data_IF_573332476646
#
_entry.id   IF_573332476646
#
_cell.length_a   1.000
_cell.length_b   1.000
_cell.length_c   1.000
_cell.angle_alpha   90.00
_cell.angle_beta   90.00
_cell.angle_gamma   90.00
#
_symmetry.space_group_name_H-M   'P 1'
#
loop_
_entity.id
_entity.type
_entity.pdbx_description
1 polymer ?
#
# COMPACT_ATOMS: atom_id res chain seq x y z
N UNK A 1 -2.16 38.42 11.28
CA UNK A 1 -1.69 37.60 10.27
C UNK A 1 -3.16 37.92 9.14
N UNK A 2 -2.34 37.51 7.99
CA UNK A 2 -3.53 37.85 6.75
C UNK A 2 -4.46 36.66 6.41
N UNK A 3 -5.67 36.81 6.64
CA UNK A 3 -6.32 35.59 5.92
C UNK A 3 -5.71 34.52 5.41
N UNK A 4 -5.24 35.53 4.16
CA UNK A 4 -4.17 34.57 3.17
C UNK A 4 -3.64 33.27 3.75
N UNK A 5 -2.64 33.89 4.54
CA UNK A 5 -1.85 32.86 5.59
C UNK A 5 -2.27 32.15 6.31
N UNK A 6 -3.14 32.13 6.90
CA UNK A 6 -4.47 31.02 7.33
C UNK A 6 -4.73 29.83 6.84
N UNK A 7 -5.27 30.30 5.16
CA UNK A 7 -5.50 29.51 4.37
C UNK A 7 -4.64 29.03 4.13
N UNK A 8 -3.05 29.04 3.34
CA UNK A 8 -2.09 28.83 2.70
C UNK A 8 -1.34 27.70 4.02
N UNK A 9 -1.88 28.02 5.20
CA UNK A 9 -1.20 27.43 6.55
C UNK A 9 -1.62 25.96 6.40
N UNK A 10 -3.32 26.26 6.89
CA UNK A 10 -4.07 24.63 7.00
C UNK A 10 -4.10 24.27 5.50
N UNK A 11 -3.62 24.52 4.50
CA UNK A 11 -3.52 23.71 3.30
C UNK A 11 -2.35 22.90 3.11
N UNK A 12 -1.20 23.29 3.79
CA UNK A 12 0.12 23.21 3.92
C UNK A 12 -0.33 21.64 4.88
N UNK A 13 -0.83 21.95 5.78
CA UNK A 13 -1.01 21.09 6.96
C UNK A 13 -1.88 19.82 6.35
N UNK A 14 -3.26 20.08 5.56
CA UNK A 14 -3.94 19.12 5.21
C UNK A 14 -2.95 18.49 4.08
N UNK A 15 -2.22 18.92 3.05
CA UNK A 15 -1.51 18.22 2.14
C UNK A 15 -0.10 17.37 2.88
N UNK A 16 0.31 17.84 4.29
CA UNK A 16 1.12 17.08 5.07
C UNK A 16 0.37 15.46 5.64
N UNK A 17 -0.72 15.86 6.52
CA UNK A 17 -1.68 14.88 6.68
C UNK A 17 -2.03 13.91 5.15
N UNK A 18 -1.95 13.80 4.04
CA UNK A 18 -2.33 13.49 3.23
C UNK A 18 -1.25 12.59 2.98
N UNK A 19 -0.11 13.28 3.06
CA UNK A 19 1.20 12.15 2.73
C UNK A 19 1.35 11.21 3.86
N UNK A 20 1.38 11.53 5.08
CA UNK A 20 0.95 10.44 6.03
C UNK A 20 0.48 9.55 5.97
N UNK A 21 -1.22 9.39 5.98
CA UNK A 21 -2.06 8.75 5.50
C UNK A 21 -1.86 7.96 3.90
N UNK A 22 -1.01 8.22 2.99
CA UNK A 22 -0.55 7.37 1.93
C UNK A 22 0.45 6.28 1.97
N UNK A 23 1.68 7.54 3.69
CA UNK A 23 2.55 6.35 3.96
C UNK A 23 2.51 5.57 4.29
N UNK A 24 1.59 5.84 5.77
CA UNK A 24 0.62 5.38 6.73
C UNK A 24 -0.31 4.23 6.56
N UNK A 25 -1.52 4.10 5.21
CA UNK A 25 -2.52 3.21 4.88
C UNK A 25 -2.30 3.20 3.92
N UNK A 26 -2.13 3.59 2.80
CA UNK A 26 -1.95 3.22 1.31
C UNK A 26 -0.87 1.88 1.09
N UNK A 27 0.75 2.33 1.57
CA UNK A 27 1.65 1.89 1.28
C UNK A 27 1.59 0.44 1.69
N UNK A 28 1.38 0.04 2.92
CA UNK A 28 0.87 -1.28 3.70
C UNK A 28 0.27 -1.62 2.75
N UNK A 29 -0.87 -1.50 2.49
CA UNK A 29 -1.55 -2.05 1.17
C UNK A 29 -0.68 -2.67 0.11
N UNK A 30 0.01 -1.33 -0.91
CA UNK A 30 0.50 -1.90 -2.05
C UNK A 30 1.61 -2.71 -2.09
N UNK A 31 2.24 -2.49 -0.68
CA UNK A 31 3.22 -3.52 -0.42
C UNK A 31 2.90 -5.35 -0.37
N UNK A 32 1.44 -5.10 0.18
CA UNK A 32 0.93 -6.71 0.22
C UNK A 32 0.37 -7.38 -1.06
N UNK A 33 0.23 -5.77 -2.35
CA UNK A 33 0.70 -6.92 -3.63
C UNK A 33 1.72 -6.75 -4.27
N UNK A 34 2.71 -6.18 -3.93
CA UNK A 34 4.52 -6.42 -4.27
C UNK A 34 4.92 -7.85 -3.24
N UNK A 35 4.46 -8.55 -2.26
CA UNK A 35 4.44 -9.67 -2.00
C UNK A 35 3.67 -11.11 -2.79
N UNK A 36 2.38 -10.47 -3.40
CA UNK A 36 1.62 -11.25 -4.21
C UNK A 36 2.73 -11.25 -5.33
N UNK A 37 3.20 -10.24 -5.82
CA UNK A 37 3.86 -10.47 -7.17
C UNK A 37 5.14 -11.03 -6.86
N UNK A 38 5.52 -11.01 -5.75
CA UNK A 38 7.25 -12.19 -5.32
C UNK A 38 6.72 -13.46 -5.31
N UNK A 39 5.66 -14.17 -4.85
CA UNK A 39 5.07 -15.43 -5.02
C UNK A 39 4.88 -15.39 -6.42
N UNK A 40 4.64 -15.52 -7.32
CA UNK A 40 4.26 -15.16 -8.51
C UNK A 40 4.99 -15.17 -9.66
N UNK A 41 6.26 -14.43 -8.99
CA UNK A 41 7.78 -14.47 -9.72
C UNK A 41 8.80 -16.09 -8.99
N UNK A 42 8.30 -16.50 -7.97
CA UNK A 42 9.00 -17.60 -7.35
C UNK A 42 7.53 -18.49 -8.27
N UNK A 43 6.59 -18.79 -8.68
CA UNK A 43 6.11 -19.83 -9.53
C UNK A 43 6.40 -19.83 -10.75
N UNK A 44 7.22 -19.21 -11.67
CA UNK A 44 7.62 -18.82 -13.00
C UNK A 44 6.73 -18.57 -13.63
N UNK A 45 5.32 -17.81 -12.79
CA UNK A 45 4.29 -16.51 -13.49
C UNK A 45 4.64 -15.38 -14.20
N UNK A 46 6.02 -15.32 -14.24
CA UNK A 46 6.10 -13.97 -15.11
C UNK A 46 6.39 -12.77 -13.95
N UNK A 47 7.19 -12.09 -14.65
CA UNK A 47 6.86 -10.66 -13.71
C UNK A 47 6.09 -9.50 -13.83
N UNK A 48 5.28 -9.54 -14.79
CA UNK A 48 4.34 -8.56 -15.14
C UNK A 48 3.72 -7.70 -13.60
N UNK A 49 3.22 -8.83 -12.83
CA UNK A 49 2.96 -8.77 -11.54
C UNK A 49 3.32 -7.98 -10.43
N UNK A 50 4.59 -8.30 -10.49
CA UNK A 50 5.90 -7.97 -9.47
C UNK A 50 6.05 -6.18 -10.35
N UNK A 51 6.71 -6.10 -11.36
CA UNK A 51 6.89 -4.88 -11.86
C UNK A 51 5.81 -3.90 -11.33
N UNK A 52 4.45 -4.25 -11.99
CA UNK A 52 2.99 -3.71 -11.75
C UNK A 52 3.21 -3.11 -10.19
N UNK A 53 2.86 -3.94 -9.33
CA UNK A 53 3.28 -3.69 -7.58
C UNK A 53 4.34 -3.06 -7.31
N UNK A 54 5.77 -2.86 -7.99
CA UNK A 54 6.61 -2.48 -7.49
C UNK A 54 6.89 -0.99 -7.91
N UNK A 55 6.28 -0.83 -9.00
CA UNK A 55 5.84 0.44 -9.49
C UNK A 55 4.87 1.06 -8.65
N UNK A 56 3.68 0.52 -8.21
CA UNK A 56 2.49 1.63 -7.03
C UNK A 56 3.73 1.58 -6.15
N UNK A 57 3.85 0.57 -5.85
CA UNK A 57 5.01 1.11 -4.24
C UNK A 57 5.77 2.49 -4.31
N UNK A 58 6.35 2.56 -5.43
CA UNK A 58 7.30 3.12 -5.47
C UNK A 58 6.69 4.88 -5.30
N UNK A 59 5.57 4.97 -6.35
CA UNK A 59 4.60 5.92 -6.76
C UNK A 59 3.96 6.68 -5.39
N UNK A 60 3.50 5.48 -4.75
CA UNK A 60 2.86 5.69 -3.54
C UNK A 60 3.77 6.04 -2.32
N UNK A 61 4.99 5.64 -2.36
CA UNK A 61 6.10 6.08 -1.06
C UNK A 61 6.87 7.31 -1.84
N UNK A 62 7.23 7.69 -3.13
CA UNK A 62 7.33 8.74 -3.61
C UNK A 62 6.51 10.10 -3.54
N UNK A 63 5.33 9.97 -3.95
CA UNK A 63 4.07 11.09 -3.47
C UNK A 63 3.83 11.10 -1.82
N UNK A 64 3.74 10.02 -1.31
CA UNK A 64 3.07 10.91 0.20
C UNK A 64 4.60 11.08 0.89
N UNK A 65 5.87 11.01 0.33
CA UNK A 65 7.14 11.58 0.89
C UNK A 65 6.93 12.90 0.47
N UNK A 66 7.05 13.06 -0.89
CA UNK A 66 6.68 14.48 -1.30
C UNK A 66 5.64 15.50 -0.42
N UNK A 67 4.38 15.13 -0.62
CA UNK A 67 3.55 15.56 -0.13
C UNK A 67 3.73 16.20 1.50
N UNK A 68 4.13 14.93 2.40
CA UNK A 68 5.01 15.17 3.52
C UNK A 68 5.93 16.39 3.75
N UNK A 69 7.13 16.01 2.73
CA UNK A 69 7.67 17.27 2.74
C UNK A 69 7.18 18.56 2.38
N UNK A 70 6.35 18.63 1.66
CA UNK A 70 5.94 19.84 1.16
C UNK A 70 5.05 20.41 2.33
N UNK A 71 4.08 20.30 2.57
CA UNK A 71 3.66 20.62 3.49
C UNK A 71 4.10 21.13 5.23
N UNK A 72 5.13 19.79 5.68
CA UNK A 72 5.95 20.38 6.54
C UNK A 72 7.07 21.22 6.26
N UNK A 73 7.47 21.65 5.12
CA UNK A 73 8.19 23.05 4.67
C UNK A 73 7.82 24.17 4.45
N UNK A 74 6.50 24.14 4.70
CA UNK A 74 5.72 25.07 4.58
C UNK A 74 5.71 26.43 5.83
N UNK A 75 6.28 27.78 6.03
CA UNK A 75 7.20 28.55 6.76
C UNK A 75 5.44 29.29 7.16
N UNK A 76 4.98 28.88 8.49
CA UNK A 76 3.49 29.02 9.29
C UNK A 76 3.18 28.20 9.55
N UNK A 77 3.44 26.25 9.55
CA UNK A 77 3.09 25.53 10.00
C UNK A 77 3.92 25.09 11.32
N UNK A 78 2.72 25.73 12.27
CA UNK A 78 3.02 24.62 13.64
C UNK A 78 2.52 23.54 13.48
N UNK A 79 3.63 22.48 13.44
CA UNK A 79 2.89 21.29 14.02
C UNK A 79 2.86 20.95 15.22
N UNK A 80 1.67 20.95 15.50
CA UNK A 80 1.49 21.00 17.22
C UNK A 80 1.55 19.42 17.42
N UNK A 81 2.40 19.32 18.71
CA UNK A 81 3.05 18.15 19.09
C UNK A 81 3.18 16.80 18.22
N UNK A 82 4.31 16.87 17.68
CA UNK A 82 5.22 16.08 16.89
C UNK A 82 4.67 14.61 17.76
N UNK A 83 4.60 14.16 18.67
CA UNK A 83 4.52 12.95 19.76
C UNK A 83 3.42 12.47 19.22
N UNK A 84 2.23 13.13 19.60
CA UNK A 84 0.72 12.90 19.30
C UNK A 84 0.46 11.83 17.48
N UNK A 85 1.04 13.05 16.34
CA UNK A 85 1.31 12.80 15.60
C UNK A 85 2.11 11.41 15.01
N UNK A 86 3.24 10.86 15.64
CA UNK A 86 4.01 9.78 15.38
C UNK A 86 3.10 8.90 16.06
N UNK A 87 2.61 8.46 17.13
CA UNK A 87 1.73 8.03 18.17
C UNK A 87 0.51 7.34 16.75
N UNK A 88 -0.08 8.30 16.64
CA UNK A 88 -0.93 8.33 15.43
C UNK A 88 -0.44 7.54 14.05
N UNK A 89 0.06 7.73 13.64
CA UNK A 89 1.00 7.28 12.27
C UNK A 89 1.51 5.55 12.48
N UNK A 90 1.92 5.25 13.60
CA UNK A 90 2.47 4.43 14.05
C UNK A 90 1.28 3.74 14.53
N UNK A 91 0.38 3.60 14.99
CA UNK A 91 -1.11 3.48 15.09
C UNK A 91 -1.74 2.77 13.69
N UNK A 92 -1.33 3.79 12.78
CA UNK A 92 -2.53 3.53 11.40
C UNK A 92 -0.90 2.84 10.62
N UNK A 93 -0.33 2.88 10.78
CA UNK A 93 1.06 1.50 10.02
C UNK A 93 0.33 0.31 10.48
N UNK A 94 0.44 -0.09 12.20
CA UNK A 94 0.58 -1.46 12.29
C UNK A 94 -0.93 -2.17 12.45
N UNK A 95 -2.15 -1.22 12.24
CA UNK A 95 -3.66 -1.67 11.78
C UNK A 95 -3.50 -1.95 10.27
N UNK A 96 -2.90 -1.16 9.69
CA UNK A 96 -3.12 -0.94 7.79
C UNK A 96 -2.30 -2.29 7.63
N UNK A 97 -0.90 -2.55 8.23
CA UNK A 97 -0.06 -3.93 7.89
C UNK A 97 -0.81 -4.96 8.42
N UNK A 98 -1.42 -5.16 9.46
CA UNK A 98 -1.98 -6.39 10.19
C UNK A 98 -3.11 -6.68 8.84
N UNK A 99 -4.16 -5.62 7.87
CA UNK A 99 -5.08 -5.83 7.40
C UNK A 99 -4.37 -6.10 5.86
N UNK A 100 -3.54 -5.47 5.85
CA UNK A 100 -2.60 -6.07 4.46
C UNK A 100 -1.88 -7.44 4.01
N UNK A 101 -2.00 -7.86 5.72
CA UNK A 101 -1.16 -8.94 5.47
C UNK A 101 -2.57 -9.79 5.36
N UNK A 102 -3.49 -9.58 6.43
CA UNK A 102 -4.73 -10.42 6.24
C UNK A 102 -5.32 -10.92 4.90
N UNK A 103 -5.23 -9.22 4.31
CA UNK A 103 -5.71 -9.34 2.60
C UNK A 103 -4.95 -10.63 2.04
N UNK A 104 -3.26 -10.42 1.98
CA UNK A 104 -2.32 -11.15 1.16
C UNK A 104 -2.50 -12.49 1.52
N UNK A 105 -2.87 -13.10 2.55
CA UNK A 105 -3.51 -14.25 3.25
C UNK A 105 -4.29 -14.92 2.62
N UNK A 106 -5.68 -14.50 2.28
CA UNK A 106 -6.33 -14.14 1.31
C UNK A 106 -6.54 -14.54 0.37
N UNK A 107 -5.45 -14.01 -0.83
CA UNK A 107 -5.40 -13.93 -1.74
C UNK A 107 -4.74 -14.92 -2.52
N UNK A 108 -3.29 -15.40 -1.39
CA UNK A 108 -2.67 -16.20 -1.69
C UNK A 108 -3.16 -17.43 -1.54
N UNK A 109 -4.14 -17.96 -0.54
CA UNK A 109 -4.51 -19.14 -0.38
C UNK A 109 -6.19 -19.37 -1.61
N UNK A 110 -6.69 -17.98 -2.08
CA UNK A 110 -7.61 -18.32 -2.84
C UNK A 110 -6.93 -18.72 -4.50
N UNK A 111 -5.53 -18.07 -4.78
CA UNK A 111 -4.79 -18.28 -5.89
C UNK A 111 -4.47 -19.96 -5.88
N UNK A 112 -4.15 -20.44 -4.77
CA UNK A 112 -3.59 -21.33 -4.26
C UNK A 112 -4.45 -22.98 -4.57
N UNK A 113 -6.08 -22.47 -4.12
CA UNK A 113 -6.99 -23.13 -4.43
C UNK A 113 -7.45 -23.30 -5.84
N UNK A 114 -7.23 -22.22 -6.35
CA UNK A 114 -7.81 -22.35 -7.80
C UNK A 114 -6.63 -23.12 -8.65
N UNK A 115 -5.68 -22.50 -8.27
CA UNK A 115 -4.01 -23.81 -9.38
C UNK A 115 -4.79 -25.16 -8.82
N UNK A 116 -5.13 -25.11 -7.89
CA UNK A 116 -5.33 -27.14 -7.53
C UNK A 116 -6.24 -27.50 -8.25
N UNK A 117 -7.36 -26.43 -8.31
CA UNK A 117 -8.86 -26.88 -9.00
C UNK A 117 -8.57 -27.03 -10.65
N UNK A 118 -7.67 -26.10 -11.14
CA UNK A 118 -6.67 -26.36 -12.20
C UNK A 118 -6.65 -28.01 -12.63
N UNK A 119 -5.83 -28.14 -11.98
CA UNK A 119 -5.18 -28.95 -12.04
C UNK A 119 -5.46 -30.84 -12.15
N UNK A 120 -6.72 -30.51 -11.13
CA UNK A 120 -8.02 -31.56 -10.69
C UNK A 120 -8.60 -31.79 -12.09
N UNK A 121 -9.41 -30.73 -12.68
CA UNK A 121 -9.71 -30.54 -14.18
C UNK A 121 -9.12 -31.07 -15.30
N UNK A 122 -7.64 -30.37 -15.26
CA UNK A 122 -7.02 -31.70 -16.39
C UNK A 122 -6.50 -32.93 -16.23
N UNK A 123 -6.53 -32.99 -14.79
CA UNK A 123 -6.47 -34.79 -14.60
C UNK A 123 -7.70 -35.50 -15.14
N UNK A 124 -8.92 -35.04 -14.68
CA UNK A 124 -10.35 -35.33 -15.24
C UNK A 124 -10.21 -35.75 -16.17
N UNK A 125 -10.10 -34.64 -17.26
CA UNK A 125 -10.22 -35.19 -18.79
C UNK A 125 -8.87 -35.45 -19.17
N UNK A 126 -7.87 -35.84 -18.90
CA UNK A 126 -6.75 -36.75 -19.15
C UNK A 126 -7.25 -38.21 -19.00
N UNK A 127 -8.44 -38.74 -17.90
CA UNK A 127 -8.43 -39.95 -17.38
C UNK A 127 -10.15 -40.02 -18.44
N UNK A 128 -10.75 -39.38 -18.53
CA UNK A 128 -12.11 -39.70 -19.62
C UNK A 128 -11.89 -40.05 -20.96
N UNK A 129 -10.84 -41.10 -21.51
CA UNK A 129 -10.98 -41.56 -22.42
C UNK A 129 -12.53 -41.63 -23.31
N UNK A 130 -12.56 -40.86 -24.31
CA UNK A 130 -13.82 -41.10 -25.49
C UNK A 130 -13.70 -42.30 -26.51
#
# INVERSE_FOLDING_TARGET
MSSDNVLLATGALVVAHCGILMGTVCLPFAASFLLDGIVQLLRGDGPKLFLGSLGLVVLLAGAGYALWQFGAGYPGVEMERPALMVTVSLYLVAVSTVLALIGFVLRTVRLLRDARREADRLQYMRMSPL
#
